data_IF_181402459384
#
_entry.id   IF_181402459384
#
_cell.length_a   1.000
_cell.length_b   1.000
_cell.length_c   1.000
_cell.angle_alpha   90.00
_cell.angle_beta   90.00
_cell.angle_gamma   90.00
#
_symmetry.space_group_name_H-M   'P 1'
#
loop_
_entity.id
_entity.type
_entity.pdbx_description
1 polymer ?
#
# COMPACT_ATOMS: atom_id res chain seq x y z
N UNK A 1 -13.59 -2.84 11.85
CA UNK A 1 -12.31 -2.20 12.44
C UNK A 1 -12.26 -1.91 13.91
N UNK A 2 -11.96 -2.27 15.16
CA UNK A 2 -11.54 -1.41 16.44
C UNK A 2 -10.57 0.09 16.39
N UNK A 3 -10.47 0.66 16.73
CA UNK A 3 -9.64 1.73 17.32
C UNK A 3 -8.31 1.32 16.60
N UNK A 4 -8.17 0.05 18.01
CA UNK A 4 -6.70 -0.20 17.49
C UNK A 4 -6.22 -0.85 16.55
N UNK A 5 -6.93 -1.52 15.73
CA UNK A 5 -7.17 -1.97 14.48
C UNK A 5 -6.77 -0.96 13.43
N UNK A 6 -7.42 0.30 13.54
CA UNK A 6 -7.95 1.29 12.90
C UNK A 6 -6.02 2.35 12.64
N UNK A 7 -5.96 2.11 14.26
CA UNK A 7 -4.51 2.80 13.85
C UNK A 7 -3.09 2.28 13.34
N UNK A 8 -3.39 0.84 13.75
CA UNK A 8 -2.45 -0.08 12.95
C UNK A 8 -2.43 -0.01 12.02
N UNK A 9 -3.31 -0.19 11.16
CA UNK A 9 -3.75 0.06 9.64
C UNK A 9 -3.14 1.16 9.04
N UNK A 10 -3.49 2.33 9.65
CA UNK A 10 -2.54 3.41 9.26
C UNK A 10 -1.05 3.69 9.50
N UNK A 11 -0.80 3.48 10.48
CA UNK A 11 1.04 2.62 10.81
C UNK A 11 1.51 1.74 9.61
N UNK A 12 0.81 0.66 9.47
CA UNK A 12 1.50 0.09 8.13
C UNK A 12 1.46 0.31 6.98
N UNK A 13 0.28 1.00 6.99
CA UNK A 13 0.56 0.98 5.31
C UNK A 13 1.39 2.10 5.25
N UNK A 14 1.10 3.43 5.99
CA UNK A 14 2.06 4.27 5.83
C UNK A 14 3.93 3.85 5.72
N UNK A 15 4.13 2.69 6.75
CA UNK A 15 5.19 2.11 6.95
C UNK A 15 5.64 1.79 5.20
N UNK A 16 4.11 0.70 5.18
CA UNK A 16 4.68 -0.32 3.53
C UNK A 16 4.82 0.98 2.51
N UNK A 17 4.39 2.34 2.60
CA UNK A 17 4.25 2.92 1.59
C UNK A 17 5.96 3.58 1.45
N UNK A 18 6.55 4.33 2.85
CA UNK A 18 7.62 4.09 3.05
C UNK A 18 8.63 3.47 2.38
N UNK A 19 8.46 2.35 2.54
CA UNK A 19 9.24 1.18 2.65
C UNK A 19 9.28 0.94 0.53
N UNK A 20 8.27 0.82 0.28
CA UNK A 20 8.19 1.07 -1.29
C UNK A 20 8.40 2.39 -1.48
N UNK A 21 8.69 3.08 -1.24
CA UNK A 21 8.87 4.55 -1.87
C UNK A 21 10.65 4.45 -2.14
N UNK A 22 11.26 3.93 -0.80
CA UNK A 22 12.86 3.95 -0.90
C UNK A 22 13.07 2.82 -1.83
N UNK A 23 12.45 1.61 -1.81
CA UNK A 23 12.60 0.45 -2.57
C UNK A 23 12.57 0.75 -4.03
N UNK A 24 11.78 1.51 -4.60
CA UNK A 24 11.35 1.76 -5.99
C UNK A 24 12.41 2.95 -6.53
N UNK A 25 12.21 3.96 -5.56
CA UNK A 25 13.34 5.23 -5.57
C UNK A 25 14.31 5.08 -5.79
N UNK A 26 14.92 4.23 -5.36
CA UNK A 26 16.59 3.47 -5.19
C UNK A 26 16.56 3.40 -7.14
N UNK A 27 15.47 2.51 -7.65
CA UNK A 27 15.79 2.05 -8.95
C UNK A 27 15.58 3.48 -10.48
N UNK A 28 14.67 4.26 -9.08
CA UNK A 28 14.48 5.78 -10.24
C UNK A 28 15.88 6.58 -10.33
N UNK A 29 16.75 5.84 -9.05
CA UNK A 29 17.97 6.94 -9.16
C UNK A 29 19.24 6.55 -10.26
N UNK A 30 19.10 5.16 -10.27
CA UNK A 30 19.81 4.48 -11.48
C UNK A 30 19.36 5.86 -13.08
N UNK A 31 18.38 5.63 -13.09
CA UNK A 31 17.60 6.41 -14.49
C UNK A 31 17.83 8.04 -14.14
N UNK A 32 17.84 8.47 -13.22
CA UNK A 32 18.26 10.08 -12.48
C UNK A 32 19.90 9.96 -12.96
N UNK A 33 20.65 9.01 -12.74
CA UNK A 33 21.98 9.32 -12.54
C UNK A 33 22.78 8.64 -13.67
N UNK A 34 22.46 8.15 -15.19
CA UNK A 34 22.55 7.60 -15.84
C UNK A 34 21.71 8.25 -16.91
N UNK A 35 22.30 9.43 -17.45
CA UNK A 35 21.64 10.27 -18.51
C UNK A 35 21.56 9.85 -20.10
N UNK A 36 22.68 8.33 -19.98
CA UNK A 36 22.51 7.94 -21.64
C UNK A 36 21.19 7.13 -22.15
N UNK A 37 20.46 6.73 -20.37
CA UNK A 37 19.67 5.73 -21.01
C UNK A 37 17.85 6.33 -21.32
N UNK A 38 18.05 7.65 -21.11
CA UNK A 38 17.39 8.69 -21.29
C UNK A 38 17.60 9.69 -22.30
N UNK A 39 18.14 9.76 -23.61
CA UNK A 39 18.48 10.90 -23.88
C UNK A 39 17.38 11.88 -23.86
N UNK A 40 17.76 13.50 -24.01
CA UNK A 40 16.71 14.57 -23.90
C UNK A 40 15.98 15.09 -22.94
N UNK A 41 16.27 14.31 -21.65
CA UNK A 41 15.75 14.84 -20.42
C UNK A 41 16.55 15.75 -19.08
N UNK A 42 15.44 16.55 -19.51
CA UNK A 42 15.78 18.11 -18.39
C UNK A 42 15.95 17.47 -16.97
N UNK A 43 16.73 18.09 -16.02
CA UNK A 43 17.31 17.73 -14.50
C UNK A 43 15.45 17.24 -13.68
N UNK A 44 14.54 18.74 -14.43
CA UNK A 44 13.24 18.84 -13.39
C UNK A 44 12.64 17.23 -13.84
N UNK A 45 12.79 17.04 -15.34
CA UNK A 45 12.18 15.41 -15.85
C UNK A 45 12.60 14.24 -15.06
N UNK A 46 13.64 14.28 -14.60
CA UNK A 46 14.57 13.10 -14.08
C UNK A 46 14.21 13.33 -12.38
N UNK A 47 13.88 14.13 -12.03
CA UNK A 47 13.65 14.65 -10.66
C UNK A 47 12.42 14.09 -10.28
N UNK A 48 10.95 14.08 -11.33
CA UNK A 48 9.87 13.86 -11.58
C UNK A 48 10.00 12.42 -11.90
N UNK A 49 10.57 11.92 -12.81
CA UNK A 49 10.73 10.41 -12.32
C UNK A 49 10.95 9.32 -11.05
N UNK A 50 11.69 10.20 -10.95
CA UNK A 50 12.63 9.51 -9.36
C UNK A 50 11.64 9.78 -8.54
N UNK A 51 10.61 10.72 -8.50
CA UNK A 51 9.78 10.92 -7.27
C UNK A 51 8.21 10.02 -7.73
N UNK A 52 8.03 10.17 -8.99
CA UNK A 52 6.86 8.98 -9.71
C UNK A 52 6.80 7.58 -9.41
N UNK A 53 8.34 7.06 -9.70
CA UNK A 53 8.77 5.85 -9.36
C UNK A 53 8.68 5.83 -7.90
N UNK A 54 9.08 6.35 -7.15
CA UNK A 54 8.82 6.19 -5.68
C UNK A 54 7.65 5.94 -5.10
N UNK A 55 6.98 7.13 -5.61
CA UNK A 55 5.07 7.16 -4.88
C UNK A 55 4.50 6.12 -6.03
N UNK A 56 4.65 5.46 -6.97
CA UNK A 56 4.17 4.30 -7.61
C UNK A 56 4.74 3.20 -7.17
N UNK A 57 5.73 3.06 -6.90
CA UNK A 57 6.44 1.80 -5.46
C UNK A 57 6.00 1.61 -4.56
N UNK A 58 5.95 2.93 -3.64
CA UNK A 58 5.41 3.14 -2.22
C UNK A 58 3.60 3.07 -2.34
N UNK A 59 2.61 2.96 -3.18
CA UNK A 59 1.41 2.65 -3.71
C UNK A 59 1.29 1.53 -3.74
N UNK A 60 2.54 0.57 -4.62
CA UNK A 60 2.44 -0.51 -5.07
C UNK A 60 2.30 -1.79 -3.57
N UNK A 61 3.51 -1.19 -2.77
CA UNK A 61 3.90 -2.27 -1.47
C UNK A 61 2.22 -1.53 0.19
N UNK A 62 2.16 -0.70 -0.26
CA UNK A 62 1.35 -0.08 0.50
C UNK A 62 -0.49 -1.27 0.01
N UNK A 63 -0.50 -0.96 -0.86
CA UNK A 63 -1.56 -1.62 -1.69
C UNK A 63 -1.81 -3.17 -1.20
N UNK A 64 -0.59 -4.04 -1.31
CA UNK A 64 -0.20 -4.99 -1.28
C UNK A 64 -0.54 -5.67 0.10
N UNK A 65 -0.26 -4.95 0.93
CA UNK A 65 -0.21 -4.87 2.55
C UNK A 65 -1.41 -4.66 2.85
N UNK A 66 -2.25 -3.45 2.16
CA UNK A 66 -3.82 -3.10 2.52
C UNK A 66 -4.66 -4.87 2.21
N UNK A 67 -4.19 -5.37 0.82
CA UNK A 67 -5.22 -6.22 0.43
C UNK A 67 -4.98 -7.56 1.24
N UNK A 68 -4.01 -7.76 1.72
CA UNK A 68 -3.42 -8.99 2.84
C UNK A 68 -3.84 -8.39 4.20
N UNK A 69 -4.50 -7.62 4.90
CA UNK A 69 -4.72 -6.90 5.97
C UNK A 69 -6.53 -6.93 5.96
N UNK A 70 -7.19 -6.58 5.00
CA UNK A 70 -8.05 -6.58 4.69
C UNK A 70 -9.19 -8.30 4.46
N UNK A 71 -8.18 -9.07 3.81
CA UNK A 71 -8.00 -10.47 3.48
C UNK A 71 -7.89 -11.09 4.56
N UNK A 72 -7.01 -11.03 5.33
CA UNK A 72 -6.91 -11.94 6.91
C UNK A 72 -7.96 -11.22 7.67
N UNK A 73 -8.74 -9.66 7.41
CA UNK A 73 -9.69 -9.77 8.53
C UNK A 73 -11.15 -10.06 8.04
N UNK A 74 -11.27 -10.73 6.77
CA UNK A 74 -12.08 -11.69 6.05
C UNK A 74 -12.34 -12.68 6.71
N UNK A 75 -11.28 -13.37 5.95
CA UNK A 75 -10.64 -14.53 6.19
C UNK A 75 -11.24 -15.58 8.23
N UNK A 76 -10.71 -14.77 8.56
CA UNK A 76 -10.62 -14.80 9.95
C UNK A 76 -12.12 -14.92 10.64
N UNK A 77 -13.07 -14.61 10.27
CA UNK A 77 -14.52 -15.00 10.46
C UNK A 77 -15.09 -16.54 9.53
N UNK A 78 -14.31 -16.83 8.45
CA UNK A 78 -14.74 -17.76 7.77
C UNK A 78 -14.72 -19.08 7.72
N UNK A 79 -15.46 -20.13 7.52
CA UNK A 79 -15.27 -21.64 8.10
C UNK A 79 -14.23 -22.46 7.76
N UNK A 80 -13.40 -22.97 8.31
CA UNK A 80 -12.52 -23.90 7.79
C UNK A 80 -12.68 -24.54 6.33
N UNK A 81 -13.63 -24.73 5.69
CA UNK A 81 -14.00 -25.76 4.30
C UNK A 81 -13.41 -23.89 3.39
N UNK A 82 -14.05 -23.42 3.44
CA UNK A 82 -13.78 -21.81 2.96
C UNK A 82 -12.24 -21.28 2.54
N UNK A 83 -11.86 -21.38 3.82
CA UNK A 83 -10.07 -21.70 3.94
C UNK A 83 -9.52 -22.48 2.97
N UNK A 84 -9.63 -24.09 3.34
CA UNK A 84 -9.38 -24.85 2.21
C UNK A 84 -9.69 -24.29 0.92
N UNK A 85 -10.66 -24.18 0.76
CA UNK A 85 -11.13 -23.80 -0.96
C UNK A 85 -10.36 -22.36 -1.61
N UNK A 86 -10.07 -21.34 -0.77
CA UNK A 86 -8.97 -20.42 -1.16
C UNK A 86 -7.49 -20.79 -0.63
N UNK A 87 -7.50 -21.60 -0.07
CA UNK A 87 -5.88 -22.49 -0.28
C UNK A 87 -5.77 -22.97 -1.64
N UNK A 88 -6.92 -24.08 -1.99
CA UNK A 88 -6.65 -24.82 -3.59
C UNK A 88 -6.60 -23.91 -4.66
N UNK A 89 -7.38 -22.58 -4.52
CA UNK A 89 -8.01 -21.87 -5.63
C UNK A 89 -6.69 -20.64 -5.17
N UNK A 90 -5.49 -20.88 -4.78
CA UNK A 90 -4.42 -19.94 -4.13
C UNK A 90 -4.40 -18.48 -5.27
N UNK A 91 -4.23 -18.99 -6.37
CA UNK A 91 -3.52 -18.04 -7.81
C UNK A 91 -4.65 -17.04 -7.74
N UNK A 92 -6.21 -17.97 -7.38
CA UNK A 92 -7.27 -16.61 -7.75
C UNK A 92 -7.02 -15.47 -6.45
N UNK A 93 -6.97 -16.68 -5.25
CA UNK A 93 -6.84 -15.73 -3.92
C UNK A 93 -5.91 -14.56 -4.37
N UNK A 94 -4.93 -15.03 -4.46
CA UNK A 94 -3.39 -13.84 -4.31
C UNK A 94 -3.76 -13.05 -5.74
N UNK A 95 -4.58 -13.02 -6.67
CA UNK A 95 -5.03 -12.05 -7.53
C UNK A 95 -5.80 -10.83 -6.97
N UNK A 96 -7.40 -11.40 -6.18
CA UNK A 96 -8.12 -11.13 -5.59
C UNK A 96 -7.49 -10.16 -4.43
N UNK A 97 -6.52 -10.06 -3.38
CA UNK A 97 -5.89 -9.71 -2.91
C UNK A 97 -5.48 -8.47 -3.44
N UNK A 98 -4.47 -8.66 -4.77
CA UNK A 98 -4.20 -7.53 -5.24
C UNK A 98 -4.28 -6.59 -5.86
N UNK A 99 -5.58 -7.06 -6.55
CA UNK A 99 -6.70 -6.30 -7.00
C UNK A 99 -7.26 -5.28 -6.03
N UNK A 100 -8.13 -6.50 -4.92
CA UNK A 100 -9.04 -5.74 -4.04
C UNK A 100 -8.11 -4.46 -2.92
N UNK A 101 -7.02 -5.11 -2.56
CA UNK A 101 -5.36 -3.96 -1.99
C UNK A 101 -5.00 -2.66 -3.37
N UNK A 102 -5.25 -2.97 -4.17
CA UNK A 102 -5.17 -1.78 -5.00
C UNK A 102 -6.17 -0.97 -5.25
N UNK A 103 -7.02 -1.51 -5.35
CA UNK A 103 -8.39 -0.37 -5.52
C UNK A 103 -8.87 0.14 -4.25
N UNK A 104 -8.67 -0.72 -3.00
CA UNK A 104 -9.45 -0.32 -1.62
C UNK A 104 -8.23 0.56 -0.72
N UNK A 105 -7.08 0.38 -1.23
CA UNK A 105 -5.97 0.70 -0.63
C UNK A 105 -6.58 2.41 -0.05
N UNK A 106 -6.17 3.23 -1.16
CA UNK A 106 -6.27 4.90 -0.77
C UNK A 106 -7.73 4.85 -0.07
N UNK A 107 -8.68 4.66 -0.12
CA UNK A 107 -10.06 4.95 0.24
C UNK A 107 -10.22 4.35 2.04
N UNK A 108 -9.52 3.12 2.07
CA UNK A 108 -9.47 3.13 3.26
C UNK A 108 -8.59 3.43 4.58
N UNK A 109 -7.47 3.70 3.70
CA UNK A 109 -6.86 4.38 4.02
C UNK A 109 -6.45 5.68 4.82
N UNK A 110 -7.52 6.75 3.65
CA UNK A 110 -8.35 8.08 4.53
C UNK A 110 -9.09 7.76 5.20
N UNK A 111 -10.35 6.76 5.26
CA UNK A 111 -11.51 6.63 6.17
C UNK A 111 -10.69 6.28 7.85
N UNK A 112 -10.12 5.43 7.90
CA UNK A 112 -9.04 4.83 8.85
C UNK A 112 -7.91 6.04 9.63
N UNK A 113 -7.02 6.87 8.97
CA UNK A 113 -6.58 7.90 9.61
C UNK A 113 -7.80 9.15 9.78
N UNK A 114 -8.88 9.52 9.30
CA UNK A 114 -9.92 10.31 9.53
C UNK A 114 -10.62 9.84 10.72
N UNK A 115 -10.91 8.51 10.78
CA UNK A 115 -11.36 8.41 12.09
C UNK A 115 -10.28 8.23 13.35
N UNK A 116 -8.99 7.63 13.42
CA UNK A 116 -8.04 8.05 14.17
C UNK A 116 -8.09 9.69 14.48
N UNK A 117 -7.77 10.51 14.13
CA UNK A 117 -7.59 12.30 13.83
C UNK A 117 -8.96 12.21 14.44
N UNK A 118 -10.18 12.27 14.24
CA UNK A 118 -11.20 12.49 14.87
C UNK A 118 -11.10 11.99 16.32
N UNK A 119 -10.99 10.87 16.76
CA UNK A 119 -10.63 10.09 18.30
C UNK A 119 -9.92 10.88 19.07
N UNK A 120 -8.55 11.21 18.66
CA UNK A 120 -7.51 12.02 19.19
C UNK A 120 -8.11 13.24 19.39
N UNK A 121 -8.79 14.42 18.68
CA UNK A 121 -9.67 15.88 18.86
C UNK A 121 -10.34 15.79 20.07
N UNK A 122 -11.34 14.69 19.95
CA UNK A 122 -12.27 14.54 21.06
C UNK A 122 -11.48 14.09 22.54
N UNK A 123 -10.16 13.17 22.78
CA UNK A 123 -9.60 13.09 24.03
C UNK A 123 -9.13 13.80 24.65
N UNK A 124 -8.30 15.00 23.42
CA UNK A 124 -7.29 16.23 24.09
C UNK A 124 -8.35 17.67 23.88
N UNK A 125 -9.70 17.27 23.85
CA UNK A 125 -10.84 18.49 24.24
C UNK A 125 -11.44 18.11 25.41
#
# INVERSE_FOLDING_TARGET
MTYIERKKYVIYSSTAFLTGFVLYGILGLFIFFNPDLIEQWTFLQRSLMLMGIGIVGGYLISSLLSGILLFSHYTQKKSTRFKVVMIVLFMITVQVIAIVGFVLNLPMYIVNLLHVLRRRQIIEK
#
